data_IF_540969669417
#
_entry.id   IF_540969669417
#
_cell.length_a   1.000
_cell.length_b   1.000
_cell.length_c   1.000
_cell.angle_alpha   90.00
_cell.angle_beta   90.00
_cell.angle_gamma   90.00
#
_symmetry.space_group_name_H-M   'P 1'
#
loop_
_entity.id
_entity.type
_entity.pdbx_description
1 polymer ?
#
# COMPACT_ATOMS: atom_id res chain seq x y z
N UNK A 1 14.65 -22.67 -7.72
CA UNK A 1 13.36 -21.45 -8.30
C UNK A 1 14.80 -21.10 -8.55
N UNK A 2 14.76 -20.53 -9.75
CA UNK A 2 15.59 -19.41 -10.29
C UNK A 2 15.63 -17.95 -9.34
N UNK A 3 16.39 -18.33 -8.44
CA UNK A 3 16.54 -17.21 -7.54
C UNK A 3 17.58 -15.51 -8.10
N UNK A 4 16.81 -15.04 -8.88
CA UNK A 4 17.81 -13.99 -9.62
C UNK A 4 16.61 -12.59 -8.98
N UNK A 5 17.57 -11.96 -8.51
CA UNK A 5 16.44 -10.59 -8.20
C UNK A 5 15.50 -10.23 -7.37
N UNK A 6 15.71 -10.38 -6.36
CA UNK A 6 14.49 -10.31 -5.45
C UNK A 6 15.14 -8.92 -4.12
N UNK A 7 14.77 -7.49 -4.36
CA UNK A 7 15.66 -7.00 -3.37
C UNK A 7 14.19 -5.85 -2.54
N UNK A 8 13.04 -6.56 -2.48
CA UNK A 8 11.69 -6.21 -1.55
C UNK A 8 11.60 -6.61 -1.01
N UNK A 9 10.89 -6.37 0.23
CA UNK A 9 10.72 -7.34 1.66
C UNK A 9 9.37 -6.36 2.16
N UNK A 10 8.68 -6.93 2.65
CA UNK A 10 7.29 -6.82 3.48
C UNK A 10 7.75 -7.30 3.95
N UNK A 11 7.53 -7.02 5.87
CA UNK A 11 7.72 -7.52 7.37
C UNK A 11 6.02 -7.25 7.92
N UNK A 12 5.19 -8.06 8.26
CA UNK A 12 3.99 -7.87 8.88
C UNK A 12 3.92 -7.96 10.26
N UNK A 13 3.93 -7.25 10.87
CA UNK A 13 3.14 -7.04 12.29
C UNK A 13 2.01 -7.25 12.41
N UNK A 14 1.70 -8.63 12.74
CA UNK A 14 0.18 -8.76 13.44
C UNK A 14 -0.35 -8.03 14.65
N UNK A 15 -0.48 -6.83 15.11
CA UNK A 15 -0.46 -6.65 16.15
C UNK A 15 -1.19 -5.29 16.26
N UNK A 16 -2.01 -4.48 17.10
CA UNK A 16 -2.52 -3.70 17.28
C UNK A 16 -2.87 -3.58 18.47
N UNK A 17 -3.02 -2.25 19.10
CA UNK A 17 -3.39 -1.81 20.43
C UNK A 17 -5.18 -1.99 20.60
N UNK A 18 -6.03 -2.15 19.20
CA UNK A 18 -7.08 -2.60 19.38
C UNK A 18 -7.68 -2.57 17.38
N UNK A 19 -8.29 -3.67 17.20
CA UNK A 19 -9.05 -3.64 15.88
C UNK A 19 -9.88 -2.85 15.82
N UNK A 20 -9.86 -1.97 14.55
CA UNK A 20 -10.89 -0.74 14.65
C UNK A 20 -11.92 -1.59 13.89
N UNK A 21 -12.97 -0.94 13.56
CA UNK A 21 -13.73 -1.40 13.13
C UNK A 21 -14.08 -1.54 11.31
N UNK A 22 -13.03 -0.52 10.47
CA UNK A 22 -12.71 -0.66 9.11
C UNK A 22 -11.78 -1.67 8.95
N UNK A 23 -10.52 -2.12 9.83
CA UNK A 23 -9.62 -2.63 9.37
C UNK A 23 -9.71 -4.06 8.88
N UNK A 24 -9.07 -4.06 7.72
CA UNK A 24 -9.39 -5.65 7.29
C UNK A 24 -8.09 -6.74 6.97
N UNK A 25 -7.30 -5.36 7.58
CA UNK A 25 -5.77 -6.22 8.13
C UNK A 25 -5.82 -7.43 9.39
N UNK A 26 -5.41 -8.51 8.98
CA UNK A 26 -5.25 -9.64 10.13
C UNK A 26 -4.14 -9.14 11.15
N UNK A 27 -4.65 -8.58 12.01
CA UNK A 27 -4.01 -8.22 13.38
C UNK A 27 -4.73 -8.74 14.54
N UNK A 28 -3.79 -9.24 15.78
CA UNK A 28 -4.34 -9.41 17.27
C UNK A 28 -4.22 -8.55 17.89
N UNK A 29 -5.15 -7.87 18.81
CA UNK A 29 -5.51 -6.99 19.81
C UNK A 29 -4.86 -7.36 21.04
N UNK A 30 -4.51 -6.84 21.66
CA UNK A 30 -3.52 -6.53 23.36
C UNK A 30 -2.66 -7.77 22.99
N UNK A 31 -1.96 -8.15 22.29
CA UNK A 31 -1.26 -9.22 22.65
C UNK A 31 -0.27 -9.64 24.14
N UNK A 32 -0.08 -10.61 24.52
CA UNK A 32 0.64 -10.66 25.58
C UNK A 32 2.20 -10.85 25.44
N UNK A 33 3.07 -10.82 26.05
CA UNK A 33 4.46 -10.58 25.59
C UNK A 33 5.01 -12.08 25.40
N UNK A 34 4.23 -13.60 25.88
CA UNK A 34 4.96 -14.64 25.05
C UNK A 34 4.38 -14.86 23.53
N UNK A 35 3.38 -14.38 23.01
CA UNK A 35 2.90 -13.75 21.36
C UNK A 35 4.20 -13.45 20.77
N UNK A 36 4.35 -12.19 21.61
CA UNK A 36 4.77 -11.04 21.11
C UNK A 36 6.72 -11.86 20.88
N UNK A 37 7.36 -12.24 21.80
CA UNK A 37 8.41 -13.14 21.88
C UNK A 37 8.69 -14.22 20.74
N UNK A 38 6.98 -15.29 20.27
CA UNK A 38 7.02 -16.35 19.82
C UNK A 38 7.08 -15.49 18.30
N UNK A 39 6.37 -15.03 17.94
CA UNK A 39 6.53 -13.87 17.15
C UNK A 39 8.06 -13.66 16.35
N UNK A 40 8.16 -12.74 17.18
CA UNK A 40 10.07 -12.39 17.17
C UNK A 40 10.84 -13.35 16.81
N UNK A 41 10.58 -14.61 17.09
CA UNK A 41 11.45 -15.98 16.84
C UNK A 41 11.49 -16.62 16.18
N UNK A 42 10.19 -16.63 15.63
CA UNK A 42 9.80 -17.57 14.35
C UNK A 42 9.88 -16.51 13.38
N UNK A 43 9.80 -14.89 13.28
CA UNK A 43 10.17 -13.87 12.07
C UNK A 43 11.68 -14.24 11.78
N UNK A 44 12.57 -14.31 13.01
CA UNK A 44 14.02 -14.65 13.04
C UNK A 44 14.15 -15.63 12.19
N UNK A 45 13.59 -17.10 12.63
CA UNK A 45 13.96 -18.11 12.03
C UNK A 45 13.30 -17.95 10.23
N UNK A 46 12.18 -17.74 10.11
CA UNK A 46 12.07 -17.67 8.59
C UNK A 46 13.01 -16.40 7.64
N UNK A 47 12.99 -15.34 8.07
CA UNK A 47 14.07 -14.57 7.77
C UNK A 47 15.51 -15.22 7.18
N UNK A 48 15.80 -16.02 8.62
CA UNK A 48 17.42 -16.21 8.72
C UNK A 48 17.42 -17.45 7.25
N UNK A 49 16.26 -18.22 7.31
CA UNK A 49 16.04 -19.40 5.82
C UNK A 49 16.22 -19.05 4.47
N UNK A 50 15.94 -17.65 4.72
CA UNK A 50 16.13 -16.88 3.28
C UNK A 50 16.78 -15.23 2.88
N UNK A 51 17.15 -14.73 3.81
CA UNK A 51 17.93 -13.65 3.93
C UNK A 51 19.11 -13.85 2.66
N UNK A 52 19.46 -15.05 2.94
CA UNK A 52 20.78 -15.35 1.83
C UNK A 52 20.69 -14.96 0.48
N UNK A 53 19.51 -15.47 -0.02
CA UNK A 53 19.13 -15.17 -1.50
C UNK A 53 18.61 -13.79 -2.12
N UNK A 54 18.11 -13.07 -1.11
CA UNK A 54 18.06 -11.40 -1.33
C UNK A 54 19.06 -10.54 -1.52
N UNK A 55 19.17 -9.96 -2.57
CA UNK A 55 20.20 -9.14 -3.48
C UNK A 55 19.70 -7.43 -1.68
N UNK A 56 20.45 -6.71 -1.77
CA UNK A 56 20.73 -5.58 -1.41
C UNK A 56 19.52 -5.14 -1.54
N UNK A 57 18.41 -4.94 -0.78
CA UNK A 57 17.20 -4.18 -0.29
C UNK A 57 17.54 -2.73 -0.95
N UNK A 58 16.20 -2.65 -1.69
CA UNK A 58 15.87 -1.52 -2.51
C UNK A 58 14.55 -0.63 -1.76
N UNK A 59 13.85 -1.76 -1.05
CA UNK A 59 12.52 -1.54 -0.20
C UNK A 59 12.37 -2.01 1.00
N UNK A 60 12.19 -1.99 2.10
CA UNK A 60 11.83 -2.58 3.02
C UNK A 60 10.86 -1.82 3.92
N UNK A 61 9.56 -2.72 3.76
CA UNK A 61 8.21 -2.03 4.49
C UNK A 61 8.01 -2.81 5.54
N UNK A 62 7.63 -2.20 6.66
CA UNK A 62 7.43 -2.79 8.08
C UNK A 62 5.92 -2.33 8.13
N UNK A 63 5.07 -3.02 7.93
CA UNK A 63 3.26 -2.65 7.81
C UNK A 63 2.70 -3.47 8.75
N UNK A 64 1.35 -3.88 8.88
CA UNK A 64 0.19 -4.51 8.63
C UNK A 64 -1.07 -4.36 10.17
N UNK A 65 -0.64 -4.76 11.25
CA UNK A 65 -1.42 -4.22 12.38
C UNK A 65 -1.02 -2.75 12.77
N UNK A 66 0.19 -2.70 13.96
CA UNK A 66 0.52 -1.37 13.83
C UNK A 66 2.20 -1.91 14.62
N UNK A 67 2.92 -1.35 14.11
CA UNK A 67 4.11 -1.80 14.13
C UNK A 67 4.75 -0.57 15.37
N UNK A 68 4.38 0.14 15.47
CA UNK A 68 4.54 1.16 16.57
C UNK A 68 3.98 0.91 17.53
N UNK A 69 3.39 0.16 17.56
CA UNK A 69 2.25 -0.43 19.07
C UNK A 69 3.40 -1.26 19.99
N UNK A 70 4.34 -1.95 19.13
CA UNK A 70 5.41 -2.56 20.27
C UNK A 70 6.24 -1.95 21.11
N UNK A 71 6.41 -2.09 22.05
CA UNK A 71 7.19 -1.44 23.16
C UNK A 71 8.78 -1.25 22.45
N UNK A 72 9.84 -0.70 22.82
CA UNK A 72 11.02 0.15 22.54
C UNK A 72 11.75 -1.30 22.25
N UNK A 73 11.26 -1.92 23.69
CA UNK A 73 12.26 -3.29 23.82
C UNK A 73 12.39 -4.46 22.97
N UNK A 74 11.22 -4.46 22.22
CA UNK A 74 10.23 -5.54 21.26
C UNK A 74 10.85 -4.90 19.68
N UNK A 75 10.76 -3.70 19.66
CA UNK A 75 10.62 -3.20 18.88
C UNK A 75 12.50 -2.85 17.97
N UNK A 76 13.01 -3.06 19.08
CA UNK A 76 14.55 -3.25 19.07
C UNK A 76 15.09 -3.90 18.53
N UNK A 77 14.64 -5.89 19.18
CA UNK A 77 14.23 -6.63 19.07
C UNK A 77 14.59 -6.96 17.62
N UNK A 78 12.95 -6.40 16.62
CA UNK A 78 12.62 -6.62 15.67
C UNK A 78 13.78 -5.75 14.67
N UNK A 79 14.57 -4.87 14.97
CA UNK A 79 15.32 -4.10 14.29
C UNK A 79 16.50 -4.62 13.97
N UNK A 80 16.86 -5.34 15.10
CA UNK A 80 17.96 -6.37 15.48
C UNK A 80 17.78 -7.22 14.37
N UNK A 81 16.50 -7.90 14.22
CA UNK A 81 16.75 -8.97 13.21
C UNK A 81 16.01 -8.89 11.77
N UNK A 82 15.61 -7.49 11.76
CA UNK A 82 15.93 -6.81 9.67
C UNK A 82 16.86 -6.67 10.01
N UNK A 83 18.11 -6.17 10.44
CA UNK A 83 19.33 -5.77 10.45
C UNK A 83 20.12 -6.44 9.76
N UNK A 84 19.99 -7.87 9.97
CA UNK A 84 20.51 -9.12 8.80
C UNK A 84 20.52 -9.34 7.18
N UNK A 85 19.12 -8.01 6.85
CA UNK A 85 19.30 -7.35 5.31
C UNK A 85 20.50 -7.09 4.79
N UNK A 86 21.17 -7.62 4.06
CA UNK A 86 21.60 -6.20 3.20
C UNK A 86 20.22 -5.19 2.42
N UNK A 87 21.21 -4.26 2.78
CA UNK A 87 20.57 -2.38 2.17
C UNK A 87 21.45 -1.92 0.84
N UNK A 88 20.58 -2.09 -0.52
CA UNK A 88 20.92 -0.64 -0.91
C UNK A 88 21.29 0.24 -0.76
N UNK A 89 21.92 1.40 -1.13
CA UNK A 89 22.80 2.51 -0.58
C UNK A 89 21.38 3.61 -0.42
N UNK A 90 20.56 3.72 -1.55
CA UNK A 90 19.04 4.68 -1.30
C UNK A 90 18.14 3.52 -1.03
N UNK A 91 18.04 2.76 -0.24
CA UNK A 91 17.34 1.85 0.52
C UNK A 91 15.95 2.66 1.11
N UNK A 92 14.57 2.37 0.68
CA UNK A 92 13.58 2.83 1.41
C UNK A 92 12.90 2.04 2.66
N UNK A 93 13.40 2.47 3.98
CA UNK A 93 13.06 1.92 5.21
C UNK A 93 11.59 2.44 5.56
N UNK A 94 10.53 2.18 5.51
CA UNK A 94 9.13 2.90 5.65
C UNK A 94 8.37 1.64 6.31
N UNK A 95 7.99 2.21 7.72
CA UNK A 95 7.32 1.97 8.85
C UNK A 95 5.82 2.13 9.20
N UNK A 96 4.96 2.15 9.47
CA UNK A 96 3.59 1.89 9.65
C UNK A 96 3.39 2.48 11.38
N UNK A 97 2.80 4.00 11.48
CA UNK A 97 2.55 4.42 12.98
C UNK A 97 1.31 4.61 13.10
N UNK A 98 0.91 4.53 14.12
CA UNK A 98 -0.60 5.46 14.86
C UNK A 98 0.09 6.82 16.02
N UNK A 99 -0.33 7.92 15.68
CA UNK A 99 -0.19 8.89 16.66
C UNK A 99 0.20 8.79 18.08
N UNK A 100 -0.79 7.81 18.34
CA UNK A 100 -0.99 7.70 19.94
C UNK A 100 -0.24 6.68 20.55
N UNK A 101 0.63 6.05 20.04
CA UNK A 101 1.40 4.77 20.18
C UNK A 101 3.16 5.49 20.00
N UNK A 102 3.02 7.08 19.38
CA UNK A 102 4.66 7.69 19.39
C UNK A 102 4.76 8.23 21.18
N UNK A 103 6.18 8.08 21.51
CA UNK A 103 7.06 8.45 22.30
C UNK A 103 8.38 9.36 21.54
N UNK A 104 8.65 10.19 22.09
CA UNK A 104 9.74 10.73 21.73
C UNK A 104 10.85 9.69 21.76
N UNK A 105 11.34 8.55 22.88
CA UNK A 105 12.38 8.00 22.56
C UNK A 105 11.87 6.92 21.43
N UNK A 106 10.31 6.66 21.42
CA UNK A 106 10.18 5.57 20.31
C UNK A 106 10.23 5.97 18.71
N UNK A 107 9.95 7.64 18.70
CA UNK A 107 10.47 8.69 17.60
C UNK A 107 12.10 8.23 17.17
N UNK A 108 13.05 8.59 18.13
CA UNK A 108 14.15 8.31 17.92
C UNK A 108 14.64 6.91 17.85
N UNK A 109 14.38 5.64 18.54
CA UNK A 109 14.16 4.90 17.92
C UNK A 109 13.95 4.25 16.50
N UNK A 110 12.84 4.64 15.85
CA UNK A 110 12.49 4.73 14.93
C UNK A 110 13.44 4.84 13.70
N UNK A 111 13.55 6.48 13.80
CA UNK A 111 14.36 6.70 13.75
C UNK A 111 16.19 6.66 13.13
N UNK A 112 16.50 5.52 13.96
CA UNK A 112 17.96 4.90 14.04
C UNK A 112 17.74 3.92 12.99
N UNK A 113 16.81 3.19 12.09
CA UNK A 113 16.40 2.56 11.28
C UNK A 113 15.47 1.89 10.23
N UNK A 114 14.90 3.15 10.30
CA UNK A 114 13.43 3.59 9.15
C UNK A 114 14.02 5.47 8.46
N UNK A 115 13.66 5.23 7.49
CA UNK A 115 14.12 6.63 6.49
C UNK A 115 12.37 6.78 6.44
N UNK A 116 11.51 6.81 6.28
CA UNK A 116 10.25 6.96 5.83
C UNK A 116 8.82 6.19 6.70
N UNK A 117 8.13 6.91 6.96
CA UNK A 117 7.24 6.43 8.17
C UNK A 117 5.74 6.63 7.41
N UNK A 118 4.85 6.36 7.62
CA UNK A 118 3.31 6.02 7.43
C UNK A 118 2.37 6.49 8.30
N UNK A 119 2.07 7.71 8.89
CA UNK A 119 1.19 7.87 10.38
C UNK A 119 -0.20 7.52 9.97
N UNK A 120 -0.76 6.61 10.43
CA UNK A 120 -2.60 6.97 10.40
C UNK A 120 -3.18 7.84 11.33
N UNK A 121 -3.46 8.41 10.57
CA UNK A 121 -4.62 9.64 11.06
C UNK A 121 -6.03 9.65 11.06
N UNK A 122 -6.57 8.98 10.30
CA UNK A 122 -7.76 8.76 9.46
C UNK A 122 -8.66 10.26 9.21
N UNK A 123 -8.79 10.78 11.21
CA UNK A 123 -9.53 11.98 10.70
C UNK A 123 -8.89 12.95 12.09
N UNK A 124 -9.04 14.27 12.04
CA UNK A 124 -9.07 14.99 13.04
C UNK A 124 -9.86 15.44 13.77
N UNK A 125 -11.51 14.79 13.09
CA UNK A 125 -12.32 14.81 14.33
C UNK A 125 -12.67 13.75 14.74
N UNK A 126 -12.47 13.69 15.79
CA UNK A 126 -12.93 13.00 17.16
C UNK A 126 -14.07 11.96 16.72
N UNK A 127 -15.02 12.75 16.62
CA UNK A 127 -16.18 12.01 16.27
C UNK A 127 -16.33 11.01 15.48
N UNK A 128 -15.51 11.79 13.86
CA UNK A 128 -15.26 10.40 13.12
C UNK A 128 -14.31 9.12 13.57
N UNK A 129 -13.54 9.72 13.97
CA UNK A 129 -12.42 8.98 14.82
C UNK A 129 -12.94 7.73 15.61
N UNK A 130 -13.99 8.10 16.51
CA UNK A 130 -15.05 6.91 17.32
C UNK A 130 -15.70 6.59 16.63
N UNK A 131 -16.85 6.77 15.28
CA UNK A 131 -17.62 5.71 14.46
C UNK A 131 -16.89 4.90 14.03
N UNK A 132 -15.47 4.95 13.75
CA UNK A 132 -14.86 3.99 13.17
C UNK A 132 -14.02 3.19 14.12
N UNK A 133 -14.05 3.26 15.25
CA UNK A 133 -13.93 2.78 16.79
C UNK A 133 -12.33 2.59 16.59
N UNK A 134 -12.11 3.81 15.85
CA UNK A 134 -10.43 4.98 16.08
C UNK A 134 -10.06 4.94 17.49
N UNK A 135 -9.54 4.58 18.77
CA UNK A 135 -8.78 5.15 19.77
C UNK A 135 -8.01 5.87 19.47
N UNK A 136 -8.00 7.26 20.87
CA UNK A 136 -7.32 8.19 20.76
C UNK A 136 -7.19 9.69 20.00
N UNK A 137 -6.50 10.29 19.87
CA UNK A 137 -6.41 11.84 19.53
C UNK A 137 -5.87 11.83 18.28
N UNK A 138 -5.72 12.92 17.57
CA UNK A 138 -4.39 13.21 16.45
C UNK A 138 -4.13 14.54 16.34
N UNK A 139 -4.37 15.46 17.62
CA UNK A 139 -4.37 16.66 17.96
C UNK A 139 -2.56 16.85 18.26
N UNK A 140 -1.58 16.22 18.56
CA UNK A 140 -0.46 16.24 18.92
C UNK A 140 0.46 15.93 17.59
N UNK A 141 -0.27 15.38 16.36
CA UNK A 141 0.64 15.16 15.09
C UNK A 141 1.63 16.10 14.38
N UNK A 142 1.15 17.74 14.76
CA UNK A 142 2.30 18.31 14.50
C UNK A 142 3.36 18.51 15.24
N UNK A 143 3.53 18.08 16.59
CA UNK A 143 4.50 17.92 17.23
C UNK A 143 5.14 16.79 17.54
N UNK A 144 4.48 15.15 16.54
CA UNK A 144 5.08 14.27 16.36
C UNK A 144 6.07 14.18 15.06
N UNK A 145 5.14 15.00 14.11
CA UNK A 145 6.12 15.34 12.33
C UNK A 145 7.17 16.66 13.07
N UNK A 146 7.13 17.68 13.80
CA UNK A 146 8.24 18.00 14.30
C UNK A 146 9.34 17.18 14.75
N UNK A 147 9.45 16.06 15.37
CA UNK A 147 9.98 15.03 16.45
C UNK A 147 10.90 14.32 15.03
N UNK A 148 9.92 13.55 14.12
CA UNK A 148 10.90 12.74 12.75
C UNK A 148 11.71 14.03 12.09
N UNK A 149 10.82 14.62 12.08
CA UNK A 149 12.10 16.27 10.96
C UNK A 149 13.40 16.55 11.89
N UNK A 150 13.05 16.55 13.13
CA UNK A 150 14.47 16.80 13.90
C UNK A 150 15.01 15.38 13.97
N UNK A 151 14.88 14.81 13.88
CA UNK A 151 15.21 13.01 13.61
C UNK A 151 15.66 12.45 12.56
N UNK A 152 16.11 13.52 11.59
CA UNK A 152 15.95 13.60 10.05
C UNK A 152 15.23 12.49 9.23
N UNK A 153 13.82 12.21 9.51
CA UNK A 153 13.06 12.14 8.88
C UNK A 153 11.89 12.91 7.98
N UNK A 154 11.75 13.34 7.17
CA UNK A 154 11.30 14.21 6.22
C UNK A 154 10.44 13.56 5.54
N UNK A 155 10.87 12.26 4.99
CA UNK A 155 9.55 11.47 4.04
C UNK A 155 8.38 10.67 4.98
N UNK A 156 7.77 11.61 5.46
CA UNK A 156 6.30 11.58 6.20
C UNK A 156 5.39 11.47 5.49
N UNK A 157 4.44 10.61 5.42
CA UNK A 157 2.93 10.10 4.65
C UNK A 157 2.61 9.92 6.27
N UNK A 158 1.21 10.67 5.57
CA UNK A 158 -0.49 10.51 6.77
C UNK A 158 -1.48 10.02 5.93
N UNK A 159 -2.32 9.12 6.40
CA UNK A 159 -3.29 8.40 5.91
C UNK A 159 -4.74 9.14 6.46
N UNK A 160 -5.70 9.40 5.32
CA UNK A 160 -6.79 9.96 5.78
C UNK A 160 -8.02 9.22 5.41
N UNK A 161 -9.65 8.95 6.03
CA UNK A 161 -10.45 7.99 5.85
C UNK A 161 -11.79 9.17 5.16
N UNK A 162 -12.01 8.84 4.16
CA UNK A 162 -12.95 9.73 3.85
C UNK A 162 -14.58 8.47 3.74
N UNK A 163 -16.15 9.22 3.46
CA UNK A 163 -16.44 8.04 3.49
C UNK A 163 -17.19 7.67 4.96
N UNK A 164 -16.69 8.19 6.02
CA UNK A 164 -17.24 7.71 7.01
C UNK A 164 -18.89 8.33 7.38
N UNK A 165 -19.35 7.69 7.85
CA UNK A 165 -20.72 7.77 8.19
C UNK A 165 -20.95 9.01 9.11
N UNK A 166 -21.89 9.90 8.95
CA UNK A 166 -22.19 10.98 9.47
C UNK A 166 -20.89 12.84 8.90
N UNK A 167 -19.64 12.23 8.31
CA UNK A 167 -18.74 12.99 7.38
C UNK A 167 -19.52 13.66 6.19
N UNK A 168 -19.63 15.05 6.62
CA UNK A 168 -19.72 16.16 5.57
C UNK A 168 -18.56 15.97 4.92
N UNK A 169 -18.70 16.79 3.52
CA UNK A 169 -17.68 17.01 2.59
C UNK A 169 -16.72 18.28 3.32
N UNK A 170 -17.76 19.16 4.02
CA UNK A 170 -16.78 20.37 4.29
C UNK A 170 -16.01 19.70 5.82
N UNK A 171 -16.17 18.58 6.44
CA UNK A 171 -15.50 18.16 7.53
C UNK A 171 -14.36 17.60 7.08
N UNK A 172 -14.39 16.52 5.84
CA UNK A 172 -12.94 16.51 5.11
C UNK A 172 -12.15 17.04 4.84
N UNK A 173 -12.76 18.04 3.86
CA UNK A 173 -12.20 19.42 3.76
C UNK A 173 -10.68 20.01 4.54
N UNK A 174 -11.87 20.49 5.92
CA UNK A 174 -10.90 20.80 6.90
C UNK A 174 -9.83 19.75 7.51
N UNK A 175 -10.24 18.23 7.85
CA UNK A 175 -9.03 17.35 7.74
C UNK A 175 -7.94 17.65 6.68
N UNK A 176 -8.25 17.28 5.21
CA UNK A 176 -7.29 17.02 4.31
C UNK A 176 -6.81 18.46 4.06
N UNK A 177 -7.41 20.04 4.46
CA UNK A 177 -6.68 21.57 4.03
C UNK A 177 -5.44 21.24 5.30
N UNK A 178 -5.89 21.01 6.46
CA UNK A 178 -5.11 20.58 7.76
C UNK A 178 -3.65 19.43 7.79
N UNK A 179 -3.88 18.63 7.46
CA UNK A 179 -3.44 17.58 6.87
C UNK A 179 -2.09 18.10 5.75
N UNK A 180 -2.58 18.80 4.65
CA UNK A 180 -1.86 18.92 3.71
C UNK A 180 -0.80 20.29 4.11
N UNK A 181 -1.04 21.17 4.74
CA UNK A 181 -0.32 22.39 5.04
C UNK A 181 0.93 21.70 6.51
N UNK A 182 0.53 20.61 6.42
CA UNK A 182 1.98 19.99 7.63
C UNK A 182 3.19 19.70 6.76
N UNK A 183 4.06 19.54 7.06
CA UNK A 183 5.49 19.54 6.47
C UNK A 183 5.77 18.01 6.12
N UNK A 184 4.55 17.58 5.76
CA UNK A 184 4.39 15.67 4.70
C UNK A 184 5.00 16.38 3.42
N UNK A 185 5.21 15.00 2.52
CA UNK A 185 5.42 14.88 1.35
C UNK A 185 4.97 13.87 0.93
N UNK A 186 3.60 13.25 1.69
CA UNK A 186 3.03 11.79 0.85
C UNK A 186 1.45 12.00 1.80
N UNK A 187 0.46 11.60 1.47
CA UNK A 187 -0.70 11.21 2.17
C UNK A 187 -1.44 10.60 1.26
N UNK A 188 -1.73 9.90 2.20
CA UNK A 188 -3.55 9.08 1.75
C UNK A 188 -4.70 9.11 1.72
N UNK A 189 -5.55 8.82 0.57
CA UNK A 189 -6.91 9.28 1.33
C UNK A 189 -7.90 8.12 0.70
N UNK A 190 -8.35 7.16 1.50
CA UNK A 190 -8.77 6.22 1.23
C UNK A 190 -10.62 6.20 1.82
N UNK A 191 -11.26 5.57 0.34
CA UNK A 191 -12.33 5.31 1.00
C UNK A 191 -12.88 4.47 1.85
N UNK A 192 -13.87 4.63 3.10
CA UNK A 192 -14.27 3.78 3.83
C UNK A 192 -14.80 2.42 2.76
N UNK A 193 -14.68 1.36 3.48
CA UNK A 193 -15.35 0.57 2.78
C UNK A 193 -16.39 -0.47 4.03
N UNK A 194 -17.28 -0.34 4.55
CA UNK A 194 -17.73 -1.12 5.46
C UNK A 194 -18.25 -2.70 4.67
N UNK A 195 -17.22 -3.54 5.43
CA UNK A 195 -17.02 -4.92 4.83
C UNK A 195 -18.67 -5.53 5.22
N UNK A 196 -19.11 -6.35 4.79
CA UNK A 196 -20.50 -7.37 5.35
C UNK A 196 -20.31 -8.21 6.39
N UNK A 197 -18.78 -8.48 6.76
CA UNK A 197 -18.73 -8.96 8.21
C UNK A 197 -17.92 -8.23 8.78
N UNK A 198 -17.75 -7.04 8.89
CA UNK A 198 -17.52 -6.33 9.97
C UNK A 198 -18.18 -5.80 11.25
N UNK A 199 -18.08 -5.66 12.20
CA UNK A 199 -18.62 -5.03 13.27
C UNK A 199 -19.70 -3.78 12.62
N UNK A 200 -19.06 -2.88 11.79
CA UNK A 200 -19.45 -1.61 11.70
C UNK A 200 -20.49 -1.65 10.83
N UNK A 201 -20.72 -2.58 9.92
CA UNK A 201 -22.11 -3.16 9.16
C UNK A 201 -23.15 -3.78 10.34
N UNK A 202 -23.29 -3.79 11.47
CA UNK A 202 -24.07 -4.07 12.44
C UNK A 202 -24.74 -2.91 13.17
N UNK A 203 -23.73 -1.74 12.56
CA UNK A 203 -24.35 -0.23 13.56
C UNK A 203 -24.60 0.61 12.84
N UNK A 204 -24.01 0.74 11.31
CA UNK A 204 -25.17 1.86 10.20
C UNK A 204 -26.24 0.94 9.84
N UNK A 205 -27.18 1.82 9.78
CA UNK A 205 -28.52 1.38 8.64
C UNK A 205 -27.82 1.69 7.35
N UNK A 206 -28.83 1.25 6.13
CA UNK A 206 -28.42 1.19 4.67
C UNK A 206 -28.66 2.32 4.31
N UNK A 207 -29.66 3.44 4.96
CA UNK A 207 -29.85 4.42 4.81
C UNK A 207 -28.18 5.34 4.73
N UNK A 208 -28.00 5.30 6.13
CA UNK A 208 -26.62 5.95 6.72
C UNK A 208 -25.51 5.75 5.65
N UNK A 209 -25.31 4.35 5.11
CA UNK A 209 -24.74 3.81 4.35
C UNK A 209 -24.68 5.02 3.12
N UNK A 210 -26.13 4.37 2.36
CA UNK A 210 -26.13 5.17 0.94
C UNK A 210 -25.91 6.46 1.08
N UNK A 211 -26.28 7.40 2.46
CA UNK A 211 -25.64 8.59 2.39
C UNK A 211 -24.53 9.29 2.23
N UNK A 212 -23.26 8.07 2.97
CA UNK A 212 -22.20 8.11 3.09
C UNK A 212 -21.37 7.87 2.12
N UNK A 213 -21.94 6.68 1.20
CA UNK A 213 -21.09 7.27 -0.19
C UNK A 213 -22.03 8.36 -1.42
N UNK A 214 -22.61 9.03 -1.27
CA UNK A 214 -23.02 9.93 -1.78
C UNK A 214 -22.44 11.20 -1.61
N UNK A 215 -22.06 11.84 -0.37
CA UNK A 215 -21.05 12.03 0.07
C UNK A 215 -19.58 12.11 -0.20
N UNK A 216 -19.35 10.53 -0.50
CA UNK A 216 -18.11 10.19 -0.66
C UNK A 216 -17.48 10.46 -2.28
N UNK A 217 -18.57 10.53 -3.12
CA UNK A 217 -18.26 10.86 -4.19
C UNK A 217 -18.24 12.63 -4.50
N UNK A 218 -18.51 13.11 -3.81
CA UNK A 218 -18.40 14.60 -3.74
C UNK A 218 -16.63 15.08 -3.18
N UNK A 219 -16.67 14.46 -1.89
CA UNK A 219 -15.13 13.84 -1.58
C UNK A 219 -14.18 13.87 -2.43
N UNK A 220 -14.41 12.73 -2.93
CA UNK A 220 -13.38 11.96 -3.97
C UNK A 220 -13.13 13.22 -5.04
N UNK A 221 -14.09 14.28 -5.82
CA UNK A 221 -13.79 14.50 -7.29
C UNK A 221 -13.00 16.21 -6.55
N UNK A 222 -12.93 15.95 -5.13
CA UNK A 222 -12.51 17.29 -4.66
C UNK A 222 -11.20 17.25 -4.49
N UNK A 223 -10.55 15.72 -3.80
CA UNK A 223 -9.12 15.97 -3.34
C UNK A 223 -8.20 16.14 -4.98
N UNK A 224 -8.41 15.87 -5.88
CA UNK A 224 -7.57 16.58 -6.73
C UNK A 224 -6.71 18.01 -7.04
N UNK A 225 -8.00 18.85 -6.64
CA UNK A 225 -8.05 19.91 -6.83
C UNK A 225 -7.18 20.65 -5.74
N UNK A 226 -7.23 20.19 -4.46
CA UNK A 226 -7.12 20.73 -3.27
C UNK A 226 -5.34 19.80 -3.14
N UNK A 227 -5.17 18.78 -3.48
CA UNK A 227 -3.63 18.22 -3.43
C UNK A 227 -2.89 19.01 -4.71
N UNK A 228 -3.65 19.31 -5.79
CA UNK A 228 -2.65 20.20 -6.56
C UNK A 228 -2.72 21.38 -6.24
N UNK A 229 -3.38 21.87 -5.78
CA UNK A 229 -3.17 23.59 -5.13
C UNK A 229 -2.03 23.42 -3.86
N UNK A 230 -1.61 22.57 -2.99
CA UNK A 230 -0.89 22.32 -2.44
C UNK A 230 0.46 21.55 -3.05
N UNK A 231 1.11 21.50 -3.87
CA UNK A 231 1.65 20.84 -4.85
C UNK A 231 1.71 19.17 -4.76
N UNK A 232 0.86 18.34 -4.09
CA UNK A 232 0.87 17.06 -4.63
C UNK A 232 0.18 16.53 -5.15
N UNK A 233 0.90 15.36 -6.59
CA UNK A 233 0.52 14.60 -7.28
C UNK A 233 -0.46 13.45 -6.80
N UNK A 234 -1.49 13.03 -7.69
CA UNK A 234 -2.04 11.57 -7.29
C UNK A 234 -0.70 11.18 -8.24
N UNK A 235 -0.16 10.21 -7.47
CA UNK A 235 0.34 8.65 -8.41
C UNK A 235 -0.17 7.71 -8.52
N UNK A 236 -1.41 7.09 -7.26
CA UNK A 236 -2.21 5.90 -7.43
C UNK A 236 -3.67 6.29 -7.10
N UNK A 237 -4.48 5.54 -7.39
CA UNK A 237 -6.08 5.76 -6.79
C UNK A 237 -6.25 6.36 -5.28
N UNK A 238 -5.74 6.12 -4.42
CA UNK A 238 -5.53 6.94 -3.08
C UNK A 238 -4.44 7.54 -2.66
N UNK A 239 -3.39 7.10 -3.02
CA UNK A 239 -2.04 8.28 -3.08
C UNK A 239 -1.47 9.14 -3.84
N UNK A 240 -1.00 10.26 -3.29
CA UNK A 240 -0.78 11.54 -3.37
C UNK A 240 0.93 11.65 -2.83
N UNK A 241 1.74 12.53 -3.54
CA UNK A 241 2.62 12.72 -2.83
C UNK A 241 3.49 14.11 -3.91
N UNK A 242 4.71 14.41 -2.78
CA UNK A 242 5.27 15.95 -3.75
C UNK A 242 6.31 14.84 -4.44
N UNK A 243 6.93 15.21 -6.02
CA UNK A 243 8.01 14.31 -6.72
C UNK A 243 8.94 13.96 -5.97
N UNK A 244 8.88 12.25 -6.17
CA UNK A 244 10.25 11.56 -5.90
C UNK A 244 9.45 11.25 -4.00
N UNK A 245 8.47 11.30 -3.76
CA UNK A 245 8.01 10.81 -2.35
C UNK A 245 7.03 9.60 -2.07
N UNK A 246 6.61 8.95 -3.81
CA UNK A 246 5.99 7.79 -3.88
C UNK A 246 6.89 6.82 -3.11
N UNK A 247 5.60 6.06 -2.40
CA UNK A 247 6.57 5.10 -1.54
C UNK A 247 6.48 3.95 -2.55
N UNK A 248 7.84 3.72 -2.43
CA UNK A 248 8.86 3.33 -3.29
C UNK A 248 8.49 1.44 -3.61
N UNK A 249 8.26 0.93 -2.36
CA UNK A 249 7.71 -0.41 -2.38
C UNK A 249 6.48 -0.92 -2.74
N UNK A 250 5.40 -0.07 -2.36
CA UNK A 250 4.10 0.10 -3.18
C UNK A 250 4.21 0.31 -4.06
N UNK A 251 4.20 1.30 -4.91
CA UNK A 251 4.76 2.01 -6.15
C UNK A 251 5.36 0.40 -7.44
N UNK A 252 5.99 0.29 -6.53
CA UNK A 252 6.63 -1.10 -8.18
C UNK A 252 6.36 -2.09 -7.93
N UNK A 253 5.39 -2.87 -6.54
CA UNK A 253 4.43 -4.16 -6.59
C UNK A 253 3.49 -3.76 -7.38
N UNK A 254 2.67 -2.46 -7.46
CA UNK A 254 1.62 -2.15 -8.55
C UNK A 254 1.85 -2.76 -9.97
N UNK A 255 3.19 -2.82 -10.20
CA UNK A 255 3.65 -3.02 -11.95
C UNK A 255 4.15 -4.41 -11.79
N UNK A 256 4.27 -5.23 -10.93
CA UNK A 256 4.68 -6.77 -10.84
C UNK A 256 5.73 -7.28 -10.15
N UNK A 257 6.53 -5.93 -9.24
CA UNK A 257 8.20 -6.20 -9.08
C UNK A 257 8.02 -7.30 -8.12
N UNK A 258 9.31 -8.21 -7.82
CA UNK A 258 9.28 -9.12 -7.19
C UNK A 258 9.42 -8.98 -5.54
N UNK A 259 8.95 -9.33 -4.66
CA UNK A 259 9.15 -8.99 -3.57
C UNK A 259 8.62 -10.78 -2.68
N UNK A 260 9.43 -10.57 -1.57
CA UNK A 260 9.04 -11.66 -0.21
C UNK A 260 8.69 -10.62 1.58
N UNK A 261 7.24 -11.28 1.65
CA UNK A 261 6.60 -11.08 2.82
C UNK A 261 7.39 -12.42 3.92
N UNK A 262 7.63 -11.58 4.80
CA UNK A 262 7.68 -12.00 6.08
C UNK A 262 6.76 -11.99 6.87
N UNK A 263 6.43 -12.74 8.08
CA UNK A 263 5.31 -12.79 9.11
C UNK A 263 4.04 -13.61 8.61
N UNK A 264 3.08 -13.89 9.09
CA UNK A 264 1.79 -13.72 9.19
C UNK A 264 0.87 -13.53 8.07
N UNK A 265 0.16 -14.48 7.84
CA UNK A 265 -0.72 -13.82 6.49
C UNK A 265 -0.07 -12.42 5.55
N UNK A 266 1.44 -12.31 5.16
CA UNK A 266 2.31 -12.16 4.56
C UNK A 266 2.40 -12.27 2.65
N UNK A 267 1.81 -11.58 1.61
CA UNK A 267 2.03 -12.15 0.80
C UNK A 267 3.35 -11.66 -0.07
N UNK A 268 4.09 -12.62 -0.97
CA UNK A 268 5.34 -12.68 -1.45
C UNK A 268 4.98 -13.04 -2.89
N UNK A 269 6.12 -12.99 -3.94
CA UNK A 269 5.74 -12.89 -5.33
C UNK A 269 7.16 -12.82 -5.94
N UNK A 270 7.60 -14.14 -7.03
CA UNK A 270 8.52 -14.25 -7.46
C UNK A 270 8.58 -13.89 -9.07
N UNK A 271 8.09 -13.29 -9.37
CA UNK A 271 7.87 -13.14 -10.80
C UNK A 271 6.72 -13.82 -11.89
N UNK A 272 6.29 -15.08 -10.91
CA UNK A 272 5.52 -16.21 -11.66
C UNK A 272 4.76 -16.48 -10.97
N UNK A 273 4.45 -17.03 -9.51
CA UNK A 273 3.74 -17.64 -8.61
C UNK A 273 3.58 -16.22 -7.56
N UNK A 274 2.59 -16.09 -6.96
CA UNK A 274 1.93 -15.59 -5.68
C UNK A 274 1.89 -16.59 -4.55
N UNK A 275 2.26 -16.35 -3.14
CA UNK A 275 1.43 -16.67 -2.04
C UNK A 275 1.43 -16.05 -0.96
N UNK A 276 0.86 -16.59 -0.44
CA UNK A 276 0.32 -15.94 1.06
C UNK A 276 0.79 -16.41 2.38
N UNK A 277 1.31 -16.49 3.12
CA UNK A 277 1.80 -17.19 4.80
C UNK A 277 0.55 -16.86 5.37
N UNK A 278 0.26 -18.58 6.06
CA UNK A 278 -0.96 -18.55 6.85
C UNK A 278 -1.04 -17.37 8.03
N UNK A 279 -2.19 -17.75 8.37
CA UNK A 279 -2.84 -17.05 9.80
C UNK A 279 -1.61 -17.02 10.69
N UNK A 280 -1.87 -16.09 11.75
CA UNK A 280 -0.81 -16.03 12.99
C UNK A 280 -0.48 -17.34 13.56
N UNK A 281 -1.60 -18.76 13.72
CA UNK A 281 -1.41 -19.84 14.70
C UNK A 281 -0.92 -20.67 13.78
N UNK A 282 -1.01 -20.84 12.90
CA UNK A 282 -0.72 -21.72 11.74
C UNK A 282 0.71 -21.32 11.02
N UNK A 283 0.63 -20.31 10.94
CA UNK A 283 1.94 -19.94 10.72
C UNK A 283 3.61 -19.97 11.71
N UNK A 284 2.59 -19.97 12.69
CA UNK A 284 3.74 -20.62 14.09
C UNK A 284 4.04 -21.81 14.02
N UNK A 285 3.48 -22.54 13.50
CA UNK A 285 3.49 -24.23 13.54
C UNK A 285 4.05 -24.88 12.22
N UNK A 286 4.24 -23.55 11.55
CA UNK A 286 5.04 -23.96 10.04
C UNK A 286 3.87 -24.51 9.19
N UNK A 287 2.66 -24.38 9.26
CA UNK A 287 1.68 -24.43 7.80
C UNK A 287 2.31 -24.18 6.38
N UNK A 288 2.66 -24.50 5.51
CA UNK A 288 2.32 -24.40 4.30
C UNK A 288 1.96 -23.05 3.90
N UNK A 289 2.42 -22.00 3.06
CA UNK A 289 1.76 -21.33 2.33
C UNK A 289 0.65 -21.41 1.04
N UNK A 290 -0.11 -20.86 0.92
CA UNK A 290 -0.98 -20.67 0.13
C UNK A 290 -0.76 -20.28 -1.12
N UNK A 291 -1.44 -21.57 -1.79
CA UNK A 291 -0.32 -20.59 -3.40
C UNK A 291 -1.67 -20.72 -4.55
N UNK A 292 -1.60 -19.27 -5.18
CA UNK A 292 -1.94 -18.51 -6.19
C UNK A 292 -1.82 -19.27 -7.38
N UNK A 293 -2.21 -20.27 -7.91
CA UNK A 293 -1.85 -20.40 -9.26
C UNK A 293 -2.64 -20.07 -10.02
N UNK A 294 -2.44 -19.28 -10.78
CA UNK A 294 -2.84 -18.80 -12.52
C UNK A 294 -1.67 -18.65 -13.24
N UNK A 295 -2.62 -18.85 -14.77
CA UNK A 295 -1.25 -19.17 -16.14
C UNK A 295 -0.69 -17.97 -15.77
N UNK A 296 0.64 -17.77 -16.81
CA UNK A 296 1.31 -16.51 -17.58
C UNK A 296 0.63 -15.41 -17.78
N UNK A 297 -0.31 -15.63 -19.10
CA UNK A 297 -0.91 -14.52 -19.50
C UNK A 297 -2.11 -13.66 -18.71
N UNK A 298 -2.97 -14.67 -18.14
CA UNK A 298 -3.82 -14.04 -16.92
C UNK A 298 -2.73 -13.48 -15.74
N UNK A 299 -1.83 -14.08 -14.98
CA UNK A 299 -1.14 -13.00 -14.54
C UNK A 299 -0.03 -11.64 -15.07
N UNK A 300 0.07 -12.16 -16.19
CA UNK A 300 -0.09 -10.36 -17.19
C UNK A 300 -1.07 -9.21 -17.41
N UNK A 301 -2.13 -10.21 -17.24
CA UNK A 301 -3.62 -9.31 -17.49
C UNK A 301 -3.82 -8.50 -16.27
N UNK A 302 -3.89 -9.16 -15.17
CA UNK A 302 -3.91 -9.47 -13.66
C UNK A 302 -2.79 -8.07 -12.81
N UNK A 303 -1.40 -7.87 -13.49
CA UNK A 303 -0.68 -7.00 -13.32
C UNK A 303 -0.69 -5.79 -14.12
N UNK A 304 -0.91 -6.08 -15.52
CA UNK A 304 -1.34 -4.74 -16.16
C UNK A 304 -2.34 -3.59 -15.31
N UNK A 305 -3.40 -4.56 -15.09
CA UNK A 305 -4.75 -4.37 -14.70
C UNK A 305 -4.02 -3.23 -13.47
N UNK A 306 -3.43 -4.00 -12.53
CA UNK A 306 -2.99 -3.13 -11.29
C UNK A 306 -2.10 -2.39 -11.27
N UNK A 307 -1.26 -2.30 -12.83
CA UNK A 307 -0.77 -1.37 -12.72
C UNK A 307 -1.16 -0.07 -13.69
N UNK A 308 -2.25 -0.10 -14.24
CA UNK A 308 -3.67 1.05 -14.48
C UNK A 308 -3.97 1.66 -13.18
N UNK A 309 -3.70 1.03 -12.01
CA UNK A 309 -3.72 2.03 -10.80
C UNK A 309 -3.44 3.05 -10.68
N UNK A 310 -2.48 3.35 -11.57
CA UNK A 310 -1.11 4.23 -11.41
C UNK A 310 -1.68 5.33 -12.43
N UNK A 311 -0.61 6.78 -12.27
CA UNK A 311 -0.90 7.25 -13.12
C UNK A 311 0.13 7.56 -14.23
N UNK A 312 0.94 6.16 -14.24
CA UNK A 312 2.19 6.34 -14.96
C UNK A 312 1.52 5.47 -16.30
N UNK A 313 2.28 4.96 -17.37
CA UNK A 313 1.82 4.28 -18.51
C UNK A 313 2.67 2.85 -18.73
N UNK A 314 1.97 1.91 -19.21
CA UNK A 314 2.50 0.57 -19.60
C UNK A 314 3.31 1.42 -21.11
N UNK A 315 4.67 0.59 -21.79
CA UNK A 315 5.09 0.99 -22.70
C UNK A 315 5.41 -0.55 -23.22
N UNK A 316 4.58 -0.74 -24.58
CA UNK A 316 4.59 -1.75 -25.52
C UNK A 316 5.29 -1.70 -26.60
N UNK A 317 5.89 -2.65 -27.37
CA UNK A 317 6.71 -3.36 -28.50
C UNK A 317 6.64 -4.31 -28.93
N UNK A 318 6.82 -4.37 -30.25
CA UNK A 318 6.94 -5.72 -31.20
C UNK A 318 8.34 -6.08 -30.59
N UNK A 319 8.45 -7.42 -30.58
CA UNK A 319 9.68 -7.77 -30.72
C UNK A 319 10.20 -8.56 -32.67
N UNK A 320 11.15 -9.13 -32.43
CA UNK A 320 11.57 -9.39 -33.23
C UNK A 320 10.92 -10.94 -33.88
N UNK A 321 10.71 -12.03 -32.50
CA UNK A 321 10.30 -13.03 -32.35
C UNK A 321 8.50 -12.96 -32.52
N UNK A 322 8.03 -11.61 -32.69
CA UNK A 322 6.63 -11.41 -33.34
C UNK A 322 5.74 -11.70 -31.95
N UNK A 323 6.28 -11.46 -30.83
CA UNK A 323 5.80 -11.25 -29.03
C UNK A 323 5.40 -10.02 -29.18
N UNK A 324 4.45 -9.60 -28.12
CA UNK A 324 4.51 -8.13 -27.49
C UNK A 324 5.20 -7.91 -26.55
N UNK A 325 6.15 -7.09 -25.71
CA UNK A 325 6.65 -6.90 -24.71
C UNK A 325 6.20 -5.61 -24.60
N UNK A 326 5.65 -5.98 -22.86
CA UNK A 326 4.87 -4.88 -22.48
C UNK A 326 6.10 -4.60 -21.02
N UNK A 327 6.75 -3.39 -21.03
CA UNK A 327 7.41 -2.43 -19.96
C UNK A 327 6.59 -1.46 -19.46
N UNK A 328 7.32 -1.48 -17.60
CA UNK A 328 6.51 -0.37 -16.76
C UNK A 328 7.59 0.47 -16.46
N UNK A 329 7.75 1.39 -15.90
CA UNK A 329 8.56 2.14 -15.54
C UNK A 329 9.46 1.88 -14.41
N UNK A 330 9.77 0.99 -14.12
CA UNK A 330 10.40 -0.20 -12.90
C UNK A 330 11.11 -0.53 -14.05
N UNK A 331 11.28 -0.79 -15.19
CA UNK A 331 11.75 -1.63 -16.19
C UNK A 331 11.54 -3.55 -15.80
N UNK A 332 10.36 -3.56 -15.23
CA UNK A 332 9.71 -4.73 -15.51
C UNK A 332 8.95 -5.16 -16.74
N UNK A 333 9.29 -6.10 -17.26
CA UNK A 333 9.08 -6.77 -18.48
C UNK A 333 8.41 -7.87 -18.62
N UNK A 334 7.13 -7.99 -19.27
CA UNK A 334 6.34 -8.85 -19.41
C UNK A 334 6.22 -9.18 -20.86
N UNK A 335 5.91 -10.61 -21.76
CA UNK A 335 5.90 -10.99 -23.31
C UNK A 335 4.62 -11.74 -23.40
N UNK A 336 3.69 -11.19 -24.34
CA UNK A 336 2.81 -12.26 -24.51
C UNK A 336 2.88 -12.39 -25.96
N UNK A 337 2.40 -13.51 -26.01
CA UNK A 337 2.40 -13.99 -27.99
C UNK A 337 0.86 -13.14 -28.34
N UNK A 338 1.07 -13.48 -29.57
CA UNK A 338 0.24 -12.69 -30.35
C UNK A 338 -1.19 -13.33 -29.77
N UNK A 339 -1.51 -13.86 -29.84
CA UNK A 339 -2.94 -14.61 -29.52
C UNK A 339 -3.72 -13.58 -28.23
N UNK A 340 -2.56 -13.53 -27.04
CA UNK A 340 -3.08 -12.86 -25.78
C UNK A 340 -2.91 -11.39 -25.78
N UNK A 341 -2.12 -11.10 -26.90
CA UNK A 341 -1.84 -9.72 -27.17
C UNK A 341 -3.06 -9.21 -27.50
N UNK A 342 -3.74 -9.88 -28.88
CA UNK A 342 -4.80 -9.58 -29.27
C UNK A 342 -6.32 -8.85 -28.55
N UNK A 343 -6.21 -10.20 -27.87
CA UNK A 343 -7.13 -10.13 -26.60
C UNK A 343 -7.52 -8.79 -25.78
N UNK A 344 -5.88 -8.46 -25.10
CA UNK A 344 -5.55 -7.55 -24.59
C UNK A 344 -5.86 -6.13 -25.43
N UNK A 345 -5.60 -6.11 -26.42
CA UNK A 345 -5.45 -4.89 -27.24
C UNK A 345 -7.19 -4.54 -27.65
N UNK A 346 -7.87 -5.50 -27.66
CA UNK A 346 -9.16 -5.63 -27.78
C UNK A 346 -9.81 -4.80 -26.45
N UNK A 347 -9.34 -5.12 -25.38
CA UNK A 347 -9.82 -4.62 -23.87
C UNK A 347 -9.29 -2.75 -23.43
N UNK A 348 -8.41 -2.85 -24.33
CA UNK A 348 -7.33 -1.69 -23.80
C UNK A 348 -8.34 -0.85 -24.97
N UNK A 349 -8.56 -1.07 -26.18
CA UNK A 349 -9.37 -0.19 -27.11
C UNK A 349 -10.71 -0.07 -26.26
N UNK A 350 -11.67 -0.96 -25.80
CA UNK A 350 -13.08 -0.54 -25.30
C UNK A 350 -12.77 0.33 -24.24
N UNK A 351 -11.56 -0.09 -23.45
CA UNK A 351 -11.74 1.16 -22.33
C UNK A 351 -11.03 2.27 -22.91
N UNK A 352 -10.49 2.99 -23.74
CA UNK A 352 -9.96 3.67 -24.76
C UNK A 352 -11.42 4.78 -25.14
N UNK A 353 -12.30 3.36 -25.81
CA UNK A 353 -13.49 3.78 -26.51
C UNK A 353 -14.38 5.14 -24.98
N UNK A 354 -14.40 3.92 -23.73
CA UNK A 354 -14.99 4.44 -22.58
C UNK A 354 -14.37 5.70 -22.45
N UNK A 355 -13.02 6.61 -22.71
CA UNK A 355 -12.26 7.62 -22.07
C UNK A 355 -11.42 6.63 -20.83
N UNK A 356 -11.59 5.76 -20.39
CA UNK A 356 -11.00 5.34 -19.49
C UNK A 356 -10.00 4.61 -19.36
N UNK A 357 -8.77 4.98 -20.89
CA UNK A 357 -7.35 4.92 -21.14
C UNK A 357 -7.29 5.61 -21.84
N UNK A 358 -6.00 6.46 -21.87
CA UNK A 358 -5.04 7.09 -23.01
C UNK A 358 -4.15 6.59 -23.45
N UNK A 359 -4.31 6.15 -24.78
CA UNK A 359 -3.44 5.90 -26.06
C UNK A 359 -2.59 6.70 -26.47
N UNK A 360 -1.00 6.72 -26.58
CA UNK A 360 -0.04 7.60 -27.16
C UNK A 360 0.25 6.78 -27.85
N UNK A 361 0.74 6.77 -29.21
CA UNK A 361 1.88 6.65 -30.50
C UNK A 361 1.05 4.91 -31.27
N UNK A 362 1.68 4.54 -31.52
CA UNK A 362 0.98 3.26 -32.33
C UNK A 362 2.12 2.15 -32.07
N UNK A 363 1.70 0.79 -32.43
CA UNK A 363 2.54 -0.12 -31.38
C UNK A 363 4.08 -0.37 -32.43
N UNK A 364 4.29 0.23 -33.66
CA UNK A 364 5.41 0.10 -34.37
C UNK A 364 6.46 1.16 -34.07
N UNK A 365 5.60 2.07 -33.46
CA UNK A 365 6.34 3.60 -33.06
C UNK A 365 6.49 3.64 -31.17
N UNK A 366 5.88 2.80 -31.01
CA UNK A 366 6.11 2.54 -28.92
C UNK A 366 4.50 3.06 -28.58
N UNK A 367 3.79 2.24 -28.27
CA UNK A 367 2.20 2.51 -27.90
C UNK A 367 2.40 2.66 -26.35
N UNK A 368 2.00 3.35 -25.88
CA UNK A 368 1.91 3.74 -24.28
C UNK A 368 0.27 3.76 -24.37
N UNK A 369 -0.23 3.42 -22.73
CA UNK A 369 -1.27 2.77 -22.36
C UNK A 369 -0.83 3.02 -20.68
N UNK A 370 -2.27 4.50 -20.38
CA UNK A 370 -2.22 4.64 -19.49
C UNK A 370 -3.73 4.96 -18.68
N UNK A 371 -4.11 4.94 -17.63
CA UNK A 371 -4.88 5.47 -17.16
C UNK A 371 -5.21 6.89 -17.25
N UNK A 372 -6.67 7.20 -17.92
CA UNK A 372 -7.30 8.77 -17.83
C UNK A 372 -7.94 9.09 -16.13
N UNK A 373 -7.65 10.51 -15.76
CA UNK A 373 -8.18 11.10 -14.61
C UNK A 373 -10.12 10.15 -14.58
N UNK A 374 -10.40 9.94 -15.70
CA UNK A 374 -11.61 9.02 -15.23
C UNK A 374 -11.29 7.58 -15.22
N UNK A 375 -10.59 6.80 -15.96
CA UNK A 375 -9.83 5.43 -15.68
C UNK A 375 -9.66 5.35 -14.67
N UNK A 376 -9.01 6.53 -13.46
CA UNK A 376 -8.10 6.73 -12.21
C UNK A 376 -9.84 6.84 -10.77
N UNK A 377 -10.73 7.36 -11.54
CA UNK A 377 -11.85 7.71 -10.64
C UNK A 377 -12.57 6.01 -10.91
N UNK A 378 -13.06 5.60 -11.85
CA UNK A 378 -13.32 4.60 -12.08
C UNK A 378 -12.43 3.12 -12.53
N UNK A 379 -11.79 3.13 -11.27
CA UNK A 379 -10.63 1.94 -11.24
C UNK A 379 -10.95 0.59 -11.79
N UNK A 380 -12.50 0.47 -10.44
CA UNK A 380 -12.90 -0.91 -10.48
C UNK A 380 -13.37 -1.54 -11.77
N UNK A 381 -14.35 -0.61 -13.00
CA UNK A 381 -14.43 -0.96 -14.00
C UNK A 381 -13.74 -1.03 -14.84
N UNK A 382 -12.65 -0.74 -15.16
CA UNK A 382 -11.23 -0.44 -15.50
C UNK A 382 -10.82 -1.90 -15.36
N UNK A 383 -10.49 -2.14 -13.97
CA UNK A 383 -9.81 -3.35 -13.48
C UNK A 383 -10.55 -4.84 -14.15
N UNK A 384 -11.69 -4.64 -14.20
CA UNK A 384 -13.01 -5.79 -14.71
C UNK A 384 -13.01 -6.01 -15.93
N UNK A 385 -12.68 -5.22 -16.67
CA UNK A 385 -12.55 -5.34 -17.81
C UNK A 385 -11.50 -5.81 -18.63
N UNK A 386 -10.10 -5.57 -17.95
CA UNK A 386 -8.83 -6.17 -18.16
C UNK A 386 -8.82 -7.56 -17.90
N UNK A 387 -9.45 -7.67 -16.58
CA UNK A 387 -8.68 -9.37 -16.04
C UNK A 387 -10.30 -10.32 -16.91
#
# INVERSE_FOLDING_TARGET
MDDENIDRVYVHIPFCGTKCGYCAFHSLASPNESLIMSYLERLREEISCCAYKLMPLKSLYIGGGTPSFLQEIYLEKLFDILGNFKFAKDVEISIECNPESLTESKIKLISSFANRVSIGVQSFNKAHRKTIDRRGEADNLETILALFVENRISNISCDLIYGIPSQSLESFKSDLTRLISLPIKHFSAYSMIIEENSRLNSVFSDREIEEADEVSAEIWDTIPALAKAAGFSRYEISNYSKTSFECLHNYAIWFGAKYIGFGPSASSFDGKIRWTNPEFNEWLIRRQPLIDDISYPQRVFEIMAMGLRTAEAWHFKIRADGKVEIESRFGIVFCLDEFYWRRLLEKINSLSDKKLLILEGSLQEGLTVKSSEMGLNFWNDLAIEII
#
